data_IF_802352444884
#
_entry.id   IF_802352444884
#
_cell.length_a   1.000
_cell.length_b   1.000
_cell.length_c   1.000
_cell.angle_alpha   90.00
_cell.angle_beta   90.00
_cell.angle_gamma   90.00
#
_symmetry.space_group_name_H-M   'P 1'
#
loop_
_entity.id
_entity.type
_entity.pdbx_description
1 polymer ?
#
# COMPACT_ATOMS: atom_id res chain seq x y z
N UNK A 1 0.41 29.78 -7.94
CA UNK A 1 1.10 28.44 -8.15
C UNK A 1 1.11 28.16 -6.67
N UNK A 2 0.59 26.79 -6.35
CA UNK A 2 0.52 26.33 -5.25
C UNK A 2 -0.23 24.92 -4.60
N UNK A 3 1.06 23.86 -5.20
CA UNK A 3 0.88 22.61 -4.20
C UNK A 3 0.31 22.55 -2.83
N UNK A 4 -0.48 22.08 -2.82
CA UNK A 4 -1.02 21.90 -1.38
C UNK A 4 -1.53 21.04 -0.23
N UNK A 5 -1.12 19.87 -0.91
CA UNK A 5 -1.88 18.31 -0.44
C UNK A 5 -0.96 17.36 -1.07
N UNK A 6 -0.98 16.17 -1.00
CA UNK A 6 -0.98 14.98 -1.18
C UNK A 6 -2.28 14.51 -1.51
N UNK A 7 -2.57 13.78 -2.67
CA UNK A 7 -3.53 13.48 -2.79
C UNK A 7 -3.70 12.14 -2.90
N UNK A 8 -2.86 11.47 -3.75
CA UNK A 8 -2.85 9.87 -4.17
C UNK A 8 -1.77 9.41 -5.02
N UNK A 9 -1.61 8.19 -4.75
CA UNK A 9 -0.44 7.34 -5.23
C UNK A 9 -1.18 6.23 -6.65
N UNK A 10 -0.85 6.43 -7.95
CA UNK A 10 -1.52 5.29 -8.89
C UNK A 10 -0.07 4.52 -8.98
N UNK A 11 -0.46 3.04 -8.90
CA UNK A 11 0.07 2.03 -9.18
C UNK A 11 -0.26 0.84 -10.15
N UNK A 12 0.68 0.72 -11.10
CA UNK A 12 -0.03 -0.47 -11.84
C UNK A 12 0.31 -1.71 -11.35
N UNK A 13 -0.72 -2.67 -11.75
CA UNK A 13 -0.67 -4.48 -11.32
C UNK A 13 -0.85 -4.98 -12.37
N UNK A 14 -0.21 -6.28 -12.23
CA UNK A 14 0.01 -7.11 -12.86
C UNK A 14 -1.09 -8.42 -12.42
N UNK A 15 -1.92 -8.14 -11.49
CA UNK A 15 -2.56 -9.00 -10.70
C UNK A 15 -3.79 -7.69 -9.85
N UNK A 16 -4.43 -7.06 -10.00
CA UNK A 16 -5.37 -5.94 -9.33
C UNK A 16 -5.99 -6.65 -8.21
N UNK A 17 -6.60 -7.75 -8.61
CA UNK A 17 -7.18 -8.38 -7.49
C UNK A 17 -6.28 -8.47 -6.57
N UNK A 18 -5.29 -9.23 -6.83
CA UNK A 18 -3.88 -9.77 -5.37
C UNK A 18 -3.84 -8.83 -4.66
N UNK A 19 -3.75 -7.19 -5.94
CA UNK A 19 -2.83 -6.28 -5.11
C UNK A 19 -4.14 -5.61 -4.01
N UNK A 20 -5.03 -5.35 -4.67
CA UNK A 20 -6.06 -5.38 -3.70
C UNK A 20 -6.39 -5.62 -2.42
N UNK A 21 -6.43 -6.96 -2.33
CA UNK A 21 -6.59 -8.15 -1.39
C UNK A 21 -5.76 -7.86 -0.13
N UNK A 22 -4.44 -7.30 -0.57
CA UNK A 22 -2.88 -7.25 -0.29
C UNK A 22 -3.62 -5.76 0.54
N UNK A 23 -4.09 -4.72 -0.14
CA UNK A 23 -3.89 -3.21 0.64
C UNK A 23 -5.11 -3.21 1.90
N UNK A 24 -6.43 -4.14 1.03
CA UNK A 24 -7.41 -4.17 2.14
C UNK A 24 -7.09 -5.34 3.98
N UNK A 25 -6.19 -6.19 3.45
CA UNK A 25 -5.74 -6.32 4.43
C UNK A 25 -5.31 -5.64 5.39
N UNK A 26 -4.03 -4.46 4.67
CA UNK A 26 -4.07 -3.54 5.83
C UNK A 26 -4.49 -2.46 6.18
N UNK A 27 -6.28 -2.78 5.81
CA UNK A 27 -6.59 -1.88 6.35
C UNK A 27 -7.49 -0.50 5.65
N UNK A 28 -7.35 -0.72 3.90
CA UNK A 28 -7.96 -0.11 3.01
C UNK A 28 -9.22 -0.29 2.96
N UNK A 29 -9.78 0.48 2.12
CA UNK A 29 -11.66 -0.43 1.77
C UNK A 29 -11.60 0.33 0.16
N UNK A 30 -12.50 -0.67 -0.29
CA UNK A 30 -12.49 -0.23 -1.67
C UNK A 30 -13.52 0.43 -1.66
N UNK A 31 -13.90 1.35 -2.83
CA UNK A 31 -14.83 2.62 -2.64
C UNK A 31 -15.12 2.60 -4.11
N UNK A 32 -15.92 3.87 -4.24
CA UNK A 32 -16.25 4.36 -4.92
C UNK A 32 -15.33 4.78 -6.62
N UNK A 33 -14.97 4.75 -7.30
CA UNK A 33 -14.09 4.98 -8.93
C UNK A 33 -15.30 5.40 -10.06
N UNK A 34 -14.62 6.35 -10.50
CA UNK A 34 -15.35 6.71 -11.84
C UNK A 34 -15.08 5.51 -12.53
N UNK A 35 -16.46 5.22 -13.98
CA UNK A 35 -16.11 4.12 -14.69
C UNK A 35 -15.28 4.40 -15.89
N UNK A 36 -13.73 4.25 -15.58
CA UNK A 36 -12.84 4.64 -16.36
C UNK A 36 -13.13 3.06 -16.88
N UNK A 37 -12.46 2.89 -18.29
CA UNK A 37 -12.30 1.57 -19.61
C UNK A 37 -11.58 0.84 -18.80
N UNK A 38 -10.19 1.06 -17.99
CA UNK A 38 -9.22 0.30 -17.54
C UNK A 38 -10.23 -0.16 -16.17
N UNK A 39 -9.62 -1.41 -15.90
CA UNK A 39 -9.83 -2.22 -14.91
C UNK A 39 -8.80 -1.93 -13.49
N UNK A 40 -9.43 -1.99 -12.72
CA UNK A 40 -8.67 -0.97 -11.41
C UNK A 40 -9.81 -0.64 -10.16
N UNK A 41 -9.08 -0.39 -9.12
CA UNK A 41 -9.96 0.10 -7.67
C UNK A 41 -9.33 1.03 -7.50
N UNK A 42 -9.80 2.33 -6.86
CA UNK A 42 -9.59 3.00 -6.03
C UNK A 42 -10.05 2.52 -4.16
N UNK A 43 -8.96 2.56 -3.70
CA UNK A 43 -8.71 2.22 -2.11
C UNK A 43 -9.01 3.47 -1.55
N UNK A 44 -9.25 3.59 -0.35
CA UNK A 44 -9.58 4.72 0.40
C UNK A 44 -9.44 4.47 2.06
N UNK A 45 -8.58 5.38 2.88
CA UNK A 45 -8.58 5.97 4.24
C UNK A 45 -9.58 6.91 4.39
N UNK A 46 -10.86 6.04 5.21
CA UNK A 46 -11.77 7.01 5.35
C UNK A 46 -12.08 7.51 3.91
N UNK A 47 -12.66 8.68 3.64
CA UNK A 47 -13.69 9.56 2.49
C UNK A 47 -12.12 9.67 1.36
N UNK A 48 -11.27 9.23 1.31
CA UNK A 48 -9.80 9.88 0.79
C UNK A 48 -9.41 8.32 0.19
N UNK A 49 -9.64 8.81 -1.33
CA UNK A 49 -9.38 7.42 -2.22
C UNK A 49 -7.30 7.66 -2.83
N UNK A 50 -6.63 7.23 -1.61
CA UNK A 50 -5.60 7.64 -1.23
C UNK A 50 -4.59 6.40 -2.29
N UNK A 51 -5.08 5.85 -2.99
CA UNK A 51 -4.65 4.66 -3.75
C UNK A 51 -5.33 4.15 -4.67
N UNK A 52 -5.05 4.45 -6.02
CA UNK A 52 -5.47 3.59 -7.35
C UNK A 52 -4.90 2.57 -7.49
N UNK A 53 -5.52 1.92 -8.09
CA UNK A 53 -5.01 0.83 -8.57
C UNK A 53 -5.48 0.46 -10.04
N UNK A 54 -4.21 0.00 -10.96
CA UNK A 54 -4.86 -0.42 -12.63
C UNK A 54 -4.27 -1.44 -12.99
N UNK A 55 -5.11 -2.14 -13.73
CA UNK A 55 -4.41 -3.57 -14.04
C UNK A 55 -3.36 -3.15 -15.46
N UNK A 56 -2.70 -3.80 -15.35
CA UNK A 56 -1.51 -3.54 -16.20
C UNK A 56 -2.16 -4.32 -17.54
N UNK A 57 -2.28 -3.86 -18.98
CA UNK A 57 -2.51 -4.56 -20.21
C UNK A 57 -1.93 -5.91 -20.33
N UNK A 58 -3.01 -6.93 -20.65
CA UNK A 58 -2.64 -8.24 -21.17
C UNK A 58 -1.36 -8.40 -21.97
N UNK A 59 -0.16 -9.05 -22.08
CA UNK A 59 0.54 -9.16 -22.80
C UNK A 59 1.83 -8.17 -22.26
N UNK A 60 2.37 -7.10 -21.52
CA UNK A 60 2.81 -5.81 -21.03
C UNK A 60 3.51 -7.42 -19.93
N UNK A 61 4.83 -6.94 -19.97
CA UNK A 61 6.17 -7.69 -19.02
C UNK A 61 5.48 -6.91 -17.61
N UNK A 62 5.55 -7.70 -16.48
CA UNK A 62 5.74 -7.32 -15.40
C UNK A 62 6.84 -6.53 -14.86
N UNK A 63 6.56 -5.56 -13.69
CA UNK A 63 8.24 -4.66 -13.70
C UNK A 63 8.09 -4.81 -11.97
N UNK A 64 8.88 -5.64 -11.74
CA UNK A 64 9.41 -5.54 -10.13
C UNK A 64 9.62 -3.84 -9.63
N UNK A 65 9.35 -4.00 -8.35
CA UNK A 65 9.93 -2.11 -7.51
C UNK A 65 9.00 -1.12 -8.45
N UNK A 66 9.29 -0.28 -7.52
CA UNK A 66 8.96 1.18 -8.11
C UNK A 66 9.90 2.44 -8.94
N UNK A 67 11.10 1.24 -9.47
CA UNK A 67 11.66 3.01 -9.86
C UNK A 67 12.23 3.61 -9.47
N UNK A 68 12.18 4.65 -9.14
CA UNK A 68 12.67 6.33 -8.34
C UNK A 68 12.22 6.03 -6.96
N UNK A 69 10.64 5.49 -6.76
CA UNK A 69 10.38 5.88 -5.62
C UNK A 69 10.53 4.10 -4.58
N UNK A 70 10.74 4.68 -3.68
CA UNK A 70 11.35 3.58 -3.03
C UNK A 70 10.57 3.14 -2.12
N UNK A 71 9.65 3.50 -1.59
CA UNK A 71 8.33 3.33 -0.64
C UNK A 71 6.99 4.07 -0.71
N UNK A 72 6.14 3.52 -0.21
CA UNK A 72 4.98 4.63 0.32
C UNK A 72 5.22 4.43 1.75
N UNK A 73 4.29 5.35 2.63
CA UNK A 73 4.12 5.14 4.01
C UNK A 73 2.63 5.78 4.63
N UNK A 74 2.16 4.76 5.65
CA UNK A 74 1.35 4.68 6.32
C UNK A 74 1.12 4.98 7.41
N UNK A 75 0.81 5.86 8.42
CA UNK A 75 0.16 5.61 9.76
C UNK A 75 -0.22 4.53 10.01
N UNK A 76 -0.20 3.77 10.67
CA UNK A 76 -0.82 2.30 11.31
C UNK A 76 -1.34 2.28 12.65
N UNK A 77 -1.90 1.31 13.05
CA UNK A 77 -2.34 0.98 14.54
C UNK A 77 -2.29 -0.48 14.25
N UNK A 78 -2.32 -0.75 16.13
CA UNK A 78 -2.63 -2.33 16.28
C UNK A 78 -1.28 -3.12 15.69
N UNK A 79 -0.55 -2.83 15.87
CA UNK A 79 1.29 -3.95 15.92
C UNK A 79 0.93 -5.07 15.60
N UNK A 80 0.23 -5.51 17.00
CA UNK A 80 0.48 -7.10 17.24
C UNK A 80 -1.10 -7.95 16.53
N UNK A 81 -1.24 -7.23 15.80
CA UNK A 81 -2.77 -7.69 14.76
C UNK A 81 -2.08 -7.19 13.33
N UNK A 82 -1.24 -6.67 13.33
CA UNK A 82 -0.48 -6.40 11.83
C UNK A 82 0.79 -7.51 11.79
N UNK A 83 1.25 -7.85 12.78
CA UNK A 83 2.23 -8.58 12.45
C UNK A 83 1.63 -10.10 12.80
N UNK A 84 0.32 -10.47 13.50
CA UNK A 84 -0.25 -11.68 12.97
C UNK A 84 -1.04 -11.63 11.39
N UNK A 85 -1.59 -10.56 11.31
CA UNK A 85 -2.33 -11.11 9.68
C UNK A 85 -0.96 -11.14 8.99
N UNK A 86 0.12 -10.20 8.69
CA UNK A 86 1.28 -10.71 7.73
C UNK A 86 1.73 -12.09 7.70
N UNK A 87 1.55 -12.98 9.21
CA UNK A 87 2.09 -13.92 9.28
C UNK A 87 1.53 -14.99 8.57
N UNK A 88 0.62 -14.93 9.33
CA UNK A 88 -0.84 -15.58 8.60
C UNK A 88 -1.06 -15.45 7.60
N UNK A 89 -0.70 -14.85 6.58
CA UNK A 89 -0.71 -13.89 5.14
C UNK A 89 0.23 -14.55 4.08
N UNK A 90 1.34 -15.41 4.83
CA UNK A 90 2.66 -15.98 4.47
C UNK A 90 3.61 -14.91 3.87
N UNK A 91 3.49 -13.23 4.30
CA UNK A 91 3.90 -12.38 3.63
C UNK A 91 5.59 -11.92 4.61
N UNK A 92 6.41 -12.17 3.80
CA UNK A 92 7.90 -11.75 4.80
C UNK A 92 7.81 -10.10 4.87
N UNK A 93 8.18 -9.24 5.97
CA UNK A 93 8.08 -8.24 6.40
C UNK A 93 9.23 -8.15 7.64
N UNK A 94 10.16 -6.93 7.92
CA UNK A 94 10.99 -6.39 8.37
C UNK A 94 10.39 -5.58 9.31
N UNK A 95 11.11 -5.66 10.69
CA UNK A 95 10.88 -4.29 11.68
C UNK A 95 11.98 -3.57 11.90
N UNK A 96 12.05 -2.17 12.20
CA UNK A 96 13.04 -1.54 12.65
C UNK A 96 12.26 -0.26 13.87
N UNK A 97 13.37 -0.01 14.35
CA UNK A 97 12.61 1.19 15.47
C UNK A 97 13.46 2.44 15.48
N UNK A 98 12.84 4.09 14.84
CA UNK A 98 13.09 5.47 14.59
C UNK A 98 14.08 5.48 15.47
N UNK A 99 14.83 5.57 15.72
CA UNK A 99 16.17 6.25 16.37
C UNK A 99 15.50 7.79 17.13
N UNK A 100 15.43 8.06 18.20
CA UNK A 100 14.72 9.30 19.08
C UNK A 100 13.97 9.07 19.72
N UNK A 101 12.88 9.21 18.28
CA UNK A 101 11.07 9.01 19.19
C UNK A 101 10.70 7.07 18.89
N UNK A 102 11.39 6.46 18.85
CA UNK A 102 10.80 5.33 19.10
C UNK A 102 10.00 4.42 18.25
N UNK A 103 9.49 5.00 16.90
CA UNK A 103 8.33 4.72 16.38
C UNK A 103 8.75 3.36 15.43
N UNK A 104 7.87 2.18 15.71
CA UNK A 104 8.09 0.81 15.23
C UNK A 104 7.51 1.20 13.53
N UNK A 105 8.38 0.64 13.17
CA UNK A 105 8.22 0.53 11.63
C UNK A 105 8.03 -1.05 10.82
N UNK A 106 7.22 -1.13 10.34
CA UNK A 106 7.59 -2.03 8.95
C UNK A 106 7.06 -2.13 8.15
N UNK A 107 8.17 -2.67 7.35
CA UNK A 107 8.12 -3.13 5.60
C UNK A 107 7.80 -3.98 5.53
N UNK A 108 6.59 -3.77 4.68
CA UNK A 108 6.95 -5.10 3.96
C UNK A 108 6.29 -4.77 1.95
N UNK A 109 6.32 -5.98 1.26
CA UNK A 109 6.41 -5.69 -0.27
C UNK A 109 5.30 -5.82 -0.87
N UNK A 110 4.34 -5.52 -1.11
CA UNK A 110 3.07 -5.45 -1.91
C UNK A 110 3.22 -6.43 -3.22
N UNK A 111 2.34 -7.14 -3.72
CA UNK A 111 2.77 -7.79 -4.57
C UNK A 111 3.04 -7.72 -6.08
N UNK A 112 3.42 -6.69 -6.21
CA UNK A 112 4.22 -6.20 -7.42
C UNK A 112 5.54 -4.95 -6.85
N UNK A 113 6.08 -5.47 -5.81
CA UNK A 113 7.05 -5.26 -5.56
C UNK A 113 7.34 -3.79 -4.87
N UNK A 114 6.24 -3.12 -4.55
CA UNK A 114 6.34 -2.07 -4.17
C UNK A 114 6.65 -2.21 -2.29
N UNK A 115 7.66 -1.44 -1.92
CA UNK A 115 7.49 -1.74 -0.23
C UNK A 115 6.74 -0.57 0.38
N UNK A 116 5.83 -1.16 1.42
CA UNK A 116 4.49 -0.38 2.21
C UNK A 116 5.22 -0.29 3.43
N UNK A 117 5.56 1.07 3.90
CA UNK A 117 6.16 0.73 5.17
C UNK A 117 4.95 1.58 6.07
N UNK A 118 4.46 1.00 7.38
CA UNK A 118 3.62 1.07 8.25
C UNK A 118 4.53 1.42 9.98
N UNK A 119 3.92 2.91 10.24
CA UNK A 119 4.32 3.49 11.04
C UNK A 119 3.48 3.25 12.17
N UNK A 120 4.00 2.91 13.40
CA UNK A 120 3.25 2.79 14.60
C UNK A 120 3.74 3.45 15.70
N UNK A 121 2.77 4.21 16.57
CA UNK A 121 3.33 5.44 17.61
C UNK A 121 4.28 4.01 18.77
N UNK A 122 5.05 4.74 19.52
CA UNK A 122 5.28 3.96 20.23
C UNK A 122 4.43 3.22 21.58
N UNK A 123 4.56 2.14 22.34
CA UNK A 123 3.33 2.15 22.80
C UNK A 123 3.75 2.98 24.52
#
# INVERSE_FOLDING_TARGET
MGVRAFQHVNTRSADVERTKAFYVRLGLTVGDRPPFASQGYWLYLGDQPVLHLVQRPDGQAHHEGSGNVDHVAFEATDLEGTRRALTEAGLPFREAVVPRDGTIQIFVKDPDGLTVELNFERP
#
